data_IF_799916850913
#
_entry.id   IF_799916850913
#
_cell.length_a   1.000
_cell.length_b   1.000
_cell.length_c   1.000
_cell.angle_alpha   90.00
_cell.angle_beta   90.00
_cell.angle_gamma   90.00
#
_symmetry.space_group_name_H-M   'P 1'
#
loop_
_entity.id
_entity.type
_entity.pdbx_description
1 polymer ?
#
# COMPACT_ATOMS: atom_id res chain seq x y z
N UNK A 1 18.51 -23.04 7.53
CA UNK A 1 19.10 -22.16 6.31
C UNK A 1 17.94 -21.78 6.20
N UNK A 2 18.05 -20.11 5.94
CA UNK A 2 17.10 -19.10 5.51
C UNK A 2 17.01 -19.34 4.35
N UNK A 3 15.54 -19.52 3.94
CA UNK A 3 14.72 -19.55 2.83
C UNK A 3 14.95 -18.02 2.05
N UNK A 4 15.98 -17.86 1.25
CA UNK A 4 15.69 -16.96 0.88
C UNK A 4 15.34 -16.88 -0.42
N UNK A 5 14.05 -16.93 -0.87
CA UNK A 5 13.29 -17.39 -1.73
C UNK A 5 11.78 -17.16 -1.35
N UNK A 6 10.88 -16.77 -2.34
CA UNK A 6 9.50 -16.53 -2.02
C UNK A 6 8.75 -18.07 -2.33
N UNK A 7 8.14 -18.57 -1.04
CA UNK A 7 7.39 -19.62 -1.42
C UNK A 7 6.18 -19.70 -1.68
N UNK A 8 5.49 -20.14 -2.97
CA UNK A 8 3.95 -20.04 -3.34
C UNK A 8 3.12 -20.29 -2.28
N UNK A 9 1.93 -19.75 -2.33
CA UNK A 9 0.83 -18.67 -1.29
C UNK A 9 -0.46 -19.71 -1.74
N UNK A 10 -0.68 -20.27 -2.72
CA UNK A 10 -1.63 -20.71 -3.04
C UNK A 10 -2.34 -21.93 -2.36
N UNK A 11 -1.46 -23.18 -2.20
CA UNK A 11 -1.23 -24.12 -1.32
C UNK A 11 -0.59 -24.74 -0.04
N UNK A 12 -0.32 -25.17 1.16
CA UNK A 12 0.45 -25.37 1.65
C UNK A 12 1.49 -27.02 1.28
N UNK A 13 1.12 -27.46 0.44
CA UNK A 13 1.47 -28.36 0.37
C UNK A 13 2.09 -28.25 -1.28
N UNK A 14 2.17 -27.13 -1.51
CA UNK A 14 2.97 -26.49 -2.88
C UNK A 14 4.76 -26.21 -2.37
N UNK A 15 5.59 -27.12 -2.37
CA UNK A 15 6.94 -27.01 -1.92
C UNK A 15 7.61 -26.05 -2.91
N UNK A 16 7.36 -25.18 -4.10
CA UNK A 16 7.67 -24.36 -4.99
C UNK A 16 8.34 -22.87 -4.06
N UNK A 17 9.71 -23.11 -3.84
CA UNK A 17 9.96 -21.86 -3.67
C UNK A 17 11.05 -21.34 -4.76
N UNK A 18 10.38 -19.84 -4.91
CA UNK A 18 11.01 -19.19 -6.21
C UNK A 18 12.46 -17.89 -5.03
N UNK A 19 13.51 -18.83 -5.84
CA UNK A 19 14.68 -17.56 -5.11
C UNK A 19 15.25 -16.31 -5.65
N UNK A 20 15.21 -15.18 -4.70
CA UNK A 20 15.88 -13.84 -5.35
C UNK A 20 17.26 -13.74 -5.16
N UNK A 21 18.06 -13.78 -6.40
CA UNK A 21 19.20 -13.33 -6.47
C UNK A 21 19.62 -12.48 -7.65
N UNK A 22 20.45 -11.37 -6.81
CA UNK A 22 20.69 -10.82 -5.93
C UNK A 22 20.05 -10.16 -4.92
N UNK A 23 20.29 -10.46 -3.39
CA UNK A 23 18.72 -10.53 -2.53
C UNK A 23 18.50 -8.88 -2.25
N UNK A 24 19.65 -8.13 -2.33
CA UNK A 24 19.23 -6.92 -2.59
C UNK A 24 19.18 -5.81 -3.38
N UNK A 25 18.62 -6.63 -4.43
CA UNK A 25 17.81 -6.02 -5.77
C UNK A 25 16.61 -5.68 -6.04
N UNK A 26 15.80 -4.80 -5.97
CA UNK A 26 14.44 -4.69 -6.01
C UNK A 26 13.88 -5.23 -6.81
N UNK A 27 14.30 -5.46 -8.03
CA UNK A 27 14.32 -5.66 -9.24
C UNK A 27 14.14 -7.20 -9.60
N UNK A 28 15.24 -7.97 -8.86
CA UNK A 28 15.64 -9.11 -8.83
C UNK A 28 13.95 -10.27 -7.84
N UNK A 29 13.83 -8.75 -6.47
CA UNK A 29 12.64 -9.10 -6.31
C UNK A 29 11.26 -9.29 -6.63
N UNK A 30 10.97 -8.20 -8.25
CA UNK A 30 9.84 -7.74 -8.68
C UNK A 30 10.07 -9.51 -9.83
N UNK A 31 11.15 -9.86 -10.01
CA UNK A 31 11.25 -11.25 -11.30
C UNK A 31 10.81 -12.26 -10.15
N UNK A 32 11.39 -12.48 -9.43
CA UNK A 32 10.70 -13.66 -8.68
C UNK A 32 9.43 -13.71 -8.36
N UNK A 33 8.70 -12.50 -7.83
CA UNK A 33 7.17 -12.40 -7.27
C UNK A 33 6.46 -12.90 -8.79
N UNK A 34 7.03 -12.31 -9.79
CA UNK A 34 6.16 -12.42 -11.28
C UNK A 34 6.24 -13.82 -11.59
N UNK A 35 7.48 -14.52 -11.00
CA UNK A 35 6.98 -16.25 -11.38
C UNK A 35 6.70 -17.12 -10.71
N UNK A 36 6.30 -16.23 -9.16
CA UNK A 36 5.45 -17.16 -8.19
C UNK A 36 4.07 -16.86 -8.65
N UNK A 37 3.98 -15.62 -9.33
CA UNK A 37 1.76 -15.61 -9.89
C UNK A 37 1.75 -15.96 -10.83
N UNK A 38 2.84 -16.50 -12.10
CA UNK A 38 2.90 -17.40 -12.43
C UNK A 38 2.36 -18.40 -12.77
N UNK A 39 3.38 -19.36 -11.60
CA UNK A 39 3.37 -20.64 -11.30
C UNK A 39 1.65 -20.70 -10.41
N UNK A 40 0.97 -19.78 -9.63
CA UNK A 40 0.30 -19.57 -8.52
C UNK A 40 -1.18 -19.69 -9.83
N UNK A 41 -1.01 -19.26 -10.99
CA UNK A 41 -2.37 -19.03 -11.68
C UNK A 41 -2.45 -20.45 -12.56
N UNK A 42 -1.19 -20.60 -13.02
CA UNK A 42 -1.36 -22.23 -13.99
C UNK A 42 -1.35 -23.31 -12.63
N UNK A 43 -0.68 -23.45 -12.03
CA UNK A 43 -1.33 -24.40 -11.20
C UNK A 43 -2.18 -24.87 -10.59
N UNK A 44 -2.67 -23.73 -9.69
CA UNK A 44 -3.60 -23.40 -9.00
C UNK A 44 -4.67 -22.78 -9.38
N UNK A 45 -4.88 -22.19 -10.54
CA UNK A 45 -5.60 -21.11 -10.49
C UNK A 45 -6.01 -19.88 -9.46
N UNK A 46 -4.84 -19.57 -8.97
CA UNK A 46 -5.15 -18.70 -7.49
C UNK A 46 -4.60 -17.29 -7.94
N UNK A 47 -5.29 -16.68 -8.43
CA UNK A 47 -5.25 -15.21 -8.09
C UNK A 47 -4.59 -14.06 -7.22
N UNK A 48 -3.66 -13.54 -6.50
CA UNK A 48 -3.81 -12.47 -5.39
C UNK A 48 -4.11 -11.62 -5.51
N UNK A 49 -5.20 -11.36 -5.18
CA UNK A 49 -6.31 -9.55 -5.32
C UNK A 49 -5.73 -8.64 -3.94
N UNK A 50 -4.91 -7.62 -4.39
CA UNK A 50 -4.57 -6.88 -3.23
C UNK A 50 -5.84 -5.75 -3.09
N UNK A 51 -6.48 -6.48 -2.29
CA UNK A 51 -7.44 -5.27 -1.86
C UNK A 51 -7.03 -3.96 -1.33
N UNK A 52 -6.51 -3.27 -1.91
CA UNK A 52 -5.99 -1.71 -1.24
C UNK A 52 -6.72 -1.22 -1.81
N UNK A 53 -7.99 -1.00 -1.16
CA UNK A 53 -9.31 0.30 -1.13
C UNK A 53 -8.41 1.28 -0.57
N UNK A 54 -7.26 2.11 -0.82
CA UNK A 54 -7.01 3.30 -0.38
C UNK A 54 -8.22 4.26 0.20
N UNK A 55 -8.96 3.96 1.12
CA UNK A 55 -9.55 5.19 1.71
C UNK A 55 -9.09 6.33 1.86
N UNK A 56 -9.37 7.43 2.08
CA UNK A 56 -8.45 8.69 2.57
C UNK A 56 -7.70 8.06 3.68
N UNK A 57 -6.63 8.21 3.30
CA UNK A 57 -5.82 8.07 4.87
C UNK A 57 -6.13 8.91 5.98
N UNK A 58 -6.51 8.59 7.18
CA UNK A 58 -6.80 9.24 8.85
C UNK A 58 -5.30 9.24 9.19
N UNK A 59 -4.73 9.04 8.47
CA UNK A 59 -2.76 8.69 9.01
C UNK A 59 -2.24 9.72 9.15
N UNK A 60 -2.36 10.92 8.42
CA UNK A 60 -2.12 12.51 8.39
C UNK A 60 -3.08 13.36 8.77
N UNK A 61 -4.42 13.18 9.49
CA UNK A 61 -5.22 13.77 10.05
C UNK A 61 -5.08 14.13 11.36
N UNK A 62 -4.41 14.98 11.72
CA UNK A 62 -3.78 15.62 13.06
C UNK A 62 -5.23 15.92 13.73
N UNK A 63 -5.59 16.38 14.87
CA UNK A 63 -6.78 16.66 15.49
C UNK A 63 -7.43 17.85 15.20
N UNK A 64 -9.04 17.61 14.84
CA UNK A 64 -9.42 18.65 13.79
C UNK A 64 -9.33 19.95 14.98
N UNK A 65 -8.39 21.15 14.42
CA UNK A 65 -8.58 22.14 14.70
C UNK A 65 -10.15 23.11 15.10
N UNK A 66 -10.09 23.29 16.61
CA UNK A 66 -11.48 23.77 17.05
C UNK A 66 -11.76 24.95 15.91
N UNK A 67 -13.02 25.02 15.56
CA UNK A 67 -13.45 26.22 14.52
C UNK A 67 -13.48 27.11 15.31
N UNK A 68 -12.69 28.40 15.79
CA UNK A 68 -12.97 29.28 16.78
C UNK A 68 -13.68 30.41 15.29
N UNK A 69 -15.60 30.38 15.38
CA UNK A 69 -16.14 30.52 14.95
C UNK A 69 -15.81 32.49 15.33
N UNK A 70 -15.51 32.98 14.13
CA UNK A 70 -14.79 34.40 13.93
C UNK A 70 -16.43 35.22 14.46
N UNK A 71 -15.89 35.88 15.42
CA UNK A 71 -16.97 37.04 16.21
C UNK A 71 -16.45 38.02 14.77
N UNK A 72 -18.06 38.31 14.04
CA UNK A 72 -17.97 39.56 13.41
C UNK A 72 -17.47 40.57 14.02
N UNK A 73 -16.56 41.55 13.39
CA UNK A 73 -16.10 43.14 14.05
C UNK A 73 -17.17 43.55 12.97
N UNK A 74 -18.25 44.29 13.70
CA UNK A 74 -18.37 45.81 12.62
C UNK A 74 -18.19 46.84 12.84
N UNK A 75 -17.30 47.50 11.96
CA UNK A 75 -16.64 48.65 12.09
C UNK A 75 -16.51 49.15 10.23
N UNK A 76 -17.41 49.47 10.26
CA UNK A 76 -18.38 50.67 10.32
C UNK A 76 -16.90 52.11 9.02
N UNK A 77 -17.19 51.96 8.03
CA UNK A 77 -16.10 52.75 6.94
C UNK A 77 -17.22 53.83 7.22
N UNK A 78 -16.76 55.11 8.06
CA UNK A 78 -16.81 56.35 7.17
C UNK A 78 -17.12 56.39 6.11
N UNK A 79 -17.88 56.74 5.25
CA UNK A 79 -17.17 57.48 3.72
C UNK A 79 -16.79 59.03 4.48
N UNK A 80 -15.38 59.76 3.38
CA UNK A 80 -14.39 60.33 3.46
C UNK A 80 -14.63 60.41 1.93
N UNK A 81 -15.17 61.18 1.46
CA UNK A 81 -14.73 62.12 0.61
C UNK A 81 -14.39 63.06 0.75
#
# INVERSE_FOLDING_TARGET
>A
MKTSGLPCRANHDCEVVFTVMPQDSMDALREAAAKRNAHELEAHQYTHIVTTVLGPSTFAQGPAAPRRRGRRRKEEELNVI
#
